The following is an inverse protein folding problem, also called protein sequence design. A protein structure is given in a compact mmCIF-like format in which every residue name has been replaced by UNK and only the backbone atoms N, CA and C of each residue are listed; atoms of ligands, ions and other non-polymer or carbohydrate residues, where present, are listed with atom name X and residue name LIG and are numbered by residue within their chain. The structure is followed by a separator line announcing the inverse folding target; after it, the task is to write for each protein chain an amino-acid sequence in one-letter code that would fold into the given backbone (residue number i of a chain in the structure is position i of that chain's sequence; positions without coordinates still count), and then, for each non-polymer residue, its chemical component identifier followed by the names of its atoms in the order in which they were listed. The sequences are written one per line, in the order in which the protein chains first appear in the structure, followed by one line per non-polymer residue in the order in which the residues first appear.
data_IF_588171374279
#
_entry.id   IF_588171374279
#
_cell.length_a   1.000
_cell.length_b   1.000
_cell.length_c   1.000
_cell.angle_alpha   90.00
_cell.angle_beta   90.00
_cell.angle_gamma   90.00
#
_symmetry.space_group_name_H-M   'P 1'
#
loop_
_entity.id
_entity.type
_entity.pdbx_description
1 polymer ?
#
# COMPACT_ATOMS: atom_id res chain seq x y z
N UNK A 1 23.95 -12.77 -18.29
CA UNK A 1 23.47 -11.22 -18.47
C UNK A 1 22.51 -10.69 -16.92
N UNK A 2 23.15 -9.88 -16.13
CA UNK A 2 22.42 -9.81 -14.69
C UNK A 2 21.29 -8.69 -15.09
N UNK A 3 20.22 -9.75 -14.55
CA UNK A 3 18.54 -9.25 -15.08
C UNK A 3 17.90 -9.48 -13.44
N UNK A 4 18.70 -9.08 -12.21
CA UNK A 4 18.21 -8.84 -10.84
C UNK A 4 18.47 -7.57 -10.19
N UNK A 5 17.61 -7.27 -8.93
CA UNK A 5 17.67 -6.04 -7.98
C UNK A 5 19.39 -6.04 -7.58
N UNK A 6 19.86 -4.98 -7.64
CA UNK A 6 21.35 -4.74 -7.67
C UNK A 6 22.23 -4.79 -8.56
N UNK A 7 21.94 -5.58 -9.78
CA UNK A 7 23.01 -5.31 -11.05
C UNK A 7 22.25 -4.49 -11.71
N UNK A 8 23.66 -4.21 -12.62
CA UNK A 8 23.61 -3.11 -13.90
C UNK A 8 23.23 -3.91 -15.09
N UNK A 9 22.08 -3.44 -15.95
CA UNK A 9 21.98 -3.49 -17.18
C UNK A 9 22.35 -2.31 -18.14
N UNK A 10 22.78 -2.50 -19.62
CA UNK A 10 23.24 -1.45 -20.43
C UNK A 10 22.58 -1.65 -21.90
N UNK A 11 21.65 -0.66 -21.56
CA UNK A 11 20.92 -0.50 -22.83
C UNK A 11 20.96 0.83 -23.75
N UNK A 12 20.65 0.88 -25.53
CA UNK A 12 20.79 1.60 -26.54
C UNK A 12 19.63 2.44 -26.28
N UNK A 13 19.88 3.70 -26.79
CA UNK A 13 18.05 4.16 -26.80
C UNK A 13 18.19 4.04 -28.81
N UNK A 14 17.01 3.96 -28.55
CA UNK A 14 16.41 3.65 -30.33
C UNK A 14 15.83 5.03 -30.33
N UNK A 15 16.30 5.84 -31.95
CA UNK A 15 15.33 6.58 -32.50
C UNK A 15 14.28 6.14 -33.43
N UNK A 16 13.37 6.60 -32.81
CA UNK A 16 11.73 5.83 -33.76
C UNK A 16 10.90 7.47 -33.96
N UNK A 17 10.97 7.63 -35.54
CA UNK A 17 9.80 8.76 -35.58
C UNK A 17 10.99 9.96 -36.25
N UNK A 18 11.70 9.65 -36.60
CA UNK A 18 12.99 10.97 -36.49
C UNK A 18 13.60 11.86 -35.49
N UNK A 19 12.43 11.76 -34.36
CA UNK A 19 12.37 12.78 -33.40
C UNK A 19 11.95 12.26 -31.84
N UNK A 20 11.69 11.05 -31.38
CA UNK A 20 11.49 10.61 -30.35
C UNK A 20 12.42 8.97 -29.84
N UNK A 21 13.34 9.59 -28.89
CA UNK A 21 13.98 8.42 -28.27
C UNK A 21 13.05 7.00 -27.63
N UNK A 22 13.38 6.06 -27.96
CA UNK A 22 12.98 4.91 -26.99
C UNK A 22 13.74 3.76 -26.09
N UNK A 23 13.51 3.37 -25.11
CA UNK A 23 14.22 2.49 -24.68
C UNK A 23 13.44 1.36 -24.05
N UNK A 24 13.89 0.08 -24.31
CA UNK A 24 13.60 -0.93 -23.61
C UNK A 24 13.91 -1.07 -22.05
N UNK A 25 12.76 -1.58 -21.45
CA UNK A 25 13.16 -1.96 -20.12
C UNK A 25 12.90 -3.51 -20.26
N UNK A 26 14.05 -3.53 -18.55
CA UNK A 26 13.89 -5.20 -18.45
C UNK A 26 12.65 -5.82 -18.50
N UNK A 27 12.62 -7.37 -18.96
CA UNK A 27 11.51 -7.76 -18.49
C UNK A 27 11.39 -8.70 -17.26
N UNK A 28 12.01 -8.75 -16.66
CA UNK A 28 11.85 -9.33 -15.57
C UNK A 28 11.61 -8.30 -14.62
N UNK A 29 11.78 -6.82 -14.48
CA UNK A 29 11.50 -5.65 -14.22
C UNK A 29 9.93 -5.13 -14.69
N UNK A 30 9.23 -5.14 -15.81
CA UNK A 30 8.19 -5.14 -15.84
C UNK A 30 7.03 -6.49 -15.20
N UNK A 31 7.64 -7.41 -15.01
CA UNK A 31 7.28 -8.81 -14.54
C UNK A 31 7.03 -8.72 -13.21
N UNK A 32 7.90 -8.29 -12.33
CA UNK A 32 7.80 -7.29 -10.94
C UNK A 32 7.16 -6.46 -10.73
N UNK A 33 6.65 -5.64 -11.78
CA UNK A 33 5.80 -4.44 -11.30
C UNK A 33 4.53 -4.85 -11.48
N UNK A 34 4.14 -6.14 -12.11
CA UNK A 34 3.05 -6.33 -12.80
C UNK A 34 2.41 -5.56 -14.07
N UNK A 35 3.08 -4.78 -14.53
CA UNK A 35 3.01 -4.15 -15.90
C UNK A 35 2.74 -4.52 -17.14
N UNK A 36 1.79 -3.98 -18.07
CA UNK A 36 1.15 -4.63 -19.27
C UNK A 36 1.73 -3.89 -20.34
N UNK A 37 1.69 -3.86 -21.77
CA UNK A 37 2.05 -3.03 -22.79
C UNK A 37 0.69 -1.58 -22.89
N UNK A 38 1.36 -0.12 -22.81
CA UNK A 38 0.94 0.46 -22.57
C UNK A 38 0.18 1.00 -21.44
N UNK A 39 0.97 0.37 -20.07
CA UNK A 39 0.68 1.01 -18.59
C UNK A 39 1.80 2.63 -18.53
N UNK A 40 1.41 3.59 -18.06
CA UNK A 40 2.31 4.61 -18.10
C UNK A 40 3.15 3.94 -17.42
N UNK A 41 4.16 4.81 -17.18
CA UNK A 41 5.26 5.24 -16.24
C UNK A 41 5.82 6.69 -15.98
N UNK A 42 6.23 6.87 -14.77
CA UNK A 42 6.43 8.13 -13.79
C UNK A 42 8.11 8.00 -14.37
N UNK A 43 8.13 9.47 -14.68
CA UNK A 43 10.22 9.36 -15.15
C UNK A 43 9.75 10.99 -14.08
N UNK A 44 11.00 10.54 -13.27
CA UNK A 44 11.13 11.83 -12.55
C UNK A 44 12.68 12.31 -12.60
N UNK A 45 13.14 13.60 -13.27
CA UNK A 45 14.37 14.54 -13.49
C UNK A 45 15.22 14.47 -11.97
N UNK A 46 16.10 13.91 -11.67
CA UNK A 46 17.08 13.90 -10.19
C UNK A 46 17.79 15.04 -10.70
N UNK A 47 17.88 15.72 -9.54
CA UNK A 47 18.79 17.09 -9.12
C UNK A 47 20.26 16.38 -9.98
N UNK A 48 20.63 15.23 -9.22
CA UNK A 48 22.01 14.37 -9.99
C UNK A 48 21.98 14.37 -11.09
N UNK A 49 21.18 14.75 -11.87
CA UNK A 49 20.73 14.47 -13.60
C UNK A 49 20.89 13.10 -13.78
N UNK A 50 20.60 12.30 -12.90
CA UNK A 50 19.67 11.05 -13.00
C UNK A 50 18.29 10.71 -13.41
N UNK A 51 17.70 10.00 -14.57
CA UNK A 51 16.46 9.45 -14.42
C UNK A 51 15.97 8.27 -13.65
N UNK A 52 14.67 8.85 -12.88
CA UNK A 52 14.22 7.94 -11.82
C UNK A 52 13.08 7.24 -12.90
N UNK A 53 12.87 5.79 -12.42
CA UNK A 53 11.35 5.42 -13.29
C UNK A 53 11.17 4.77 -12.38
N UNK A 54 9.78 4.73 -12.65
CA UNK A 54 8.77 3.84 -11.39
C UNK A 54 7.36 4.44 -12.21
N UNK A 55 6.68 2.44 -12.19
CA UNK A 55 5.28 2.63 -11.81
C UNK A 55 4.85 3.82 -11.94
N UNK A 56 3.72 4.21 -13.01
CA UNK A 56 2.41 5.25 -12.69
C UNK A 56 1.43 4.14 -12.09
N UNK A 57 1.80 4.64 -10.33
CA UNK A 57 0.53 3.98 -9.68
C UNK A 57 -0.74 4.79 -9.87
N UNK A 58 -2.11 3.87 -10.74
CA UNK A 58 -3.57 3.88 -10.57
C UNK A 58 -3.41 4.28 -9.40
N UNK A 59 -3.92 5.76 -9.18
CA UNK A 59 -3.95 6.39 -7.69
C UNK A 59 -5.08 5.77 -6.78
N UNK A 60 -4.90 4.31 -6.21
CA UNK A 60 -5.12 3.71 -5.80
C UNK A 60 -3.64 4.03 -4.80
N UNK A 61 -3.93 5.14 -3.78
CA UNK A 61 -2.19 5.21 -2.58
C UNK A 61 -2.34 3.85 -2.09
N UNK A 62 -1.06 3.16 -2.32
CA UNK A 62 -1.08 1.67 -1.49
C UNK A 62 -1.06 2.04 -0.32
N UNK A 63 -2.39 2.05 0.30
CA UNK A 63 -2.70 2.46 1.77
C UNK A 63 -2.23 1.46 2.57
N UNK A 64 -1.17 2.27 3.70
CA UNK A 64 -1.07 0.96 4.20
C UNK A 64 -2.01 0.72 5.13
N UNK A 65 -2.52 -0.44 4.86
CA UNK A 65 -3.31 -2.00 5.13
C UNK A 65 -2.80 -2.86 6.53
N UNK A 66 -3.65 -3.12 7.35
CA UNK A 66 -3.50 -4.24 8.26
C UNK A 66 -4.83 -4.68 8.32
N UNK A 67 -4.66 -6.27 8.68
CA UNK A 67 -6.15 -7.05 9.21
C UNK A 67 -5.85 -7.35 10.71
N UNK A 68 -6.55 -7.13 11.68
CA UNK A 68 -6.65 -8.03 12.78
C UNK A 68 -7.73 -8.97 12.84
N UNK A 69 -7.17 -9.47 13.09
CA UNK A 69 -8.01 -11.46 13.13
C UNK A 69 -8.14 -11.33 14.76
N UNK A 70 -9.64 -11.59 14.98
CA UNK A 70 -10.18 -11.77 16.07
C UNK A 70 -9.98 -12.67 16.72
N UNK A 71 -10.06 -13.88 16.22
CA UNK A 71 -9.94 -15.34 16.34
C UNK A 71 -8.07 -15.44 16.84
N UNK A 72 -7.59 -14.99 16.39
CA UNK A 72 -6.08 -14.91 16.80
C UNK A 72 -5.67 -13.88 17.96
N UNK A 73 -6.57 -13.07 18.29
CA UNK A 73 -5.66 -12.14 19.79
C UNK A 73 -5.91 -12.74 21.09
N UNK A 74 -5.07 -12.65 21.40
CA UNK A 74 -5.09 -12.54 23.16
C UNK A 74 -5.98 -11.73 23.51
N UNK A 75 -6.81 -12.35 24.43
CA UNK A 75 -7.80 -11.49 25.71
C UNK A 75 -7.67 -10.36 26.01
N UNK A 76 -8.05 -9.14 25.48
CA UNK A 76 -8.20 -8.29 25.38
C UNK A 76 -6.74 -7.08 25.14
N UNK A 77 -6.20 -7.58 24.20
CA UNK A 77 -5.53 -7.25 23.05
C UNK A 77 -5.65 -6.44 22.43
N UNK A 78 -6.73 -6.42 21.83
CA UNK A 78 -6.91 -5.73 20.60
C UNK A 78 -6.99 -3.97 20.96
N UNK A 79 -6.86 -3.60 21.91
CA UNK A 79 -6.79 -2.02 22.19
C UNK A 79 -5.29 -1.73 21.54
N UNK A 80 -4.56 -2.60 21.93
CA UNK A 80 -2.80 -2.52 21.87
C UNK A 80 -2.47 -2.73 20.54
N UNK A 81 -3.00 -3.52 19.58
CA UNK A 81 -2.94 -3.82 18.45
C UNK A 81 -3.51 -2.56 17.93
N UNK A 82 -4.65 -1.67 17.98
CA UNK A 82 -5.16 -0.77 17.07
C UNK A 82 -4.12 0.59 16.90
N UNK A 83 -3.83 0.85 18.58
CA UNK A 83 -2.62 1.86 18.80
C UNK A 83 -1.06 1.79 18.43
N UNK A 84 -1.18 0.28 18.29
CA UNK A 84 0.18 -0.18 17.63
C UNK A 84 0.31 0.45 16.13
N UNK A 85 -0.85 0.18 15.43
CA UNK A 85 -1.27 0.44 13.94
C UNK A 85 -1.20 2.07 14.23
N UNK A 86 -1.79 2.84 15.12
CA UNK A 86 -1.59 4.37 14.64
C UNK A 86 -0.57 4.52 14.91
N UNK A 87 0.52 4.30 15.66
CA UNK A 87 1.66 5.14 15.94
C UNK A 87 2.57 4.03 14.26
N UNK A 88 2.40 3.26 13.90
CA UNK A 88 3.11 3.02 12.68
C UNK A 88 2.74 3.56 11.26
N UNK A 89 1.56 4.35 11.62
CA UNK A 89 1.41 5.11 10.55
C UNK A 89 0.57 4.70 9.25
N UNK A 90 -0.18 3.83 9.87
CA UNK A 90 -1.09 2.94 9.23
C UNK A 90 -2.34 3.35 8.56
N UNK A 91 -2.83 3.54 6.94
CA UNK A 91 -4.12 4.64 6.31
C UNK A 91 -5.00 3.59 6.47
N UNK A 92 -5.22 2.25 6.42
CA UNK A 92 -6.77 1.26 7.10
C UNK A 92 -6.38 0.33 7.85
N UNK A 93 -6.91 0.46 9.04
CA UNK A 93 -7.58 -0.88 9.80
C UNK A 93 -8.89 -1.61 9.58
N UNK A 94 -8.26 -3.27 8.87
CA UNK A 94 -9.40 -4.09 8.96
C UNK A 94 -9.61 -5.33 9.83
N UNK A 95 -10.68 -4.94 11.06
CA UNK A 95 -10.95 -5.79 12.11
C UNK A 95 -12.15 -7.05 11.60
N UNK A 96 -11.70 -8.23 11.69
CA UNK A 96 -12.53 -9.12 11.72
C UNK A 96 -13.19 -10.40 12.61
N UNK A 97 -14.19 -10.51 12.60
CA UNK A 97 -14.15 -11.96 13.53
C UNK A 97 -14.51 -12.94 12.66
N UNK A 98 -14.30 -14.16 13.71
CA UNK A 98 -15.47 -15.37 12.87
C UNK A 98 -17.08 -15.69 13.02
N UNK A 99 -17.24 -14.60 13.79
CA UNK A 99 -18.62 -14.81 14.81
C UNK A 99 -19.12 -13.09 14.09
N UNK A 100 -20.36 -12.89 14.46
CA UNK A 100 -20.65 -11.07 15.20
C UNK A 100 -19.93 -10.20 15.97
N UNK A 101 -19.31 -9.16 15.40
CA UNK A 101 -18.30 -8.73 16.76
C UNK A 101 -19.16 -8.30 17.75
N UNK A 102 -18.78 -8.53 18.87
CA UNK A 102 -19.30 -8.78 20.50
C UNK A 102 -19.43 -7.07 20.92
N UNK A 103 -20.20 -6.69 21.34
CA UNK A 103 -20.52 -5.37 22.23
C UNK A 103 -19.11 -4.91 22.51
N UNK A 104 -18.07 -5.97 23.10
CA UNK A 104 -16.98 -5.85 23.91
C UNK A 104 -16.12 -4.70 22.81
N UNK A 105 -15.90 -5.83 21.88
CA UNK A 105 -15.28 -5.16 20.65
C UNK A 105 -15.68 -3.64 19.86
N UNK A 106 -16.82 -3.87 20.05
CA UNK A 106 -17.27 -2.66 19.12
C UNK A 106 -17.02 -1.24 20.24
N UNK A 107 -17.04 -1.57 21.95
CA UNK A 107 -16.48 -0.69 22.81
C UNK A 107 -15.06 -0.27 23.15
N UNK A 108 -14.34 -1.38 22.69
CA UNK A 108 -12.47 -1.03 21.96
C UNK A 108 -12.34 -0.44 21.18
N UNK A 109 -12.94 -0.74 20.23
CA UNK A 109 -12.88 0.06 18.76
C UNK A 109 -13.44 1.80 18.95
N UNK A 110 -14.73 2.00 19.39
CA UNK A 110 -14.94 3.22 20.03
C UNK A 110 -14.00 4.10 20.93
N UNK A 111 -13.48 3.26 22.02
CA UNK A 111 -12.32 3.81 22.68
C UNK A 111 -11.20 4.43 22.39
N UNK A 112 -10.67 3.23 20.65
CA UNK A 112 -9.42 3.78 20.12
C UNK A 112 -9.84 5.25 19.29
N UNK A 113 -11.13 5.35 18.49
CA UNK A 113 -11.80 6.56 18.14
C UNK A 113 -11.38 7.96 19.07
N UNK A 114 -11.83 7.66 20.20
CA UNK A 114 -12.16 8.74 20.83
C UNK A 114 -10.56 9.09 21.16
N UNK A 115 -9.76 8.20 21.64
CA UNK A 115 -8.22 8.73 21.81
C UNK A 115 -7.33 9.19 20.74
N UNK A 116 -7.53 8.56 19.44
CA UNK A 116 -6.84 8.97 18.49
C UNK A 116 -7.30 9.96 16.98
N UNK A 117 -6.72 11.12 16.81
CA UNK A 117 -7.47 11.63 15.96
C UNK A 117 -7.05 10.88 14.80
N UNK A 118 -8.27 11.37 13.39
CA UNK A 118 -7.80 11.27 12.00
C UNK A 118 -8.32 10.17 11.26
N UNK A 119 -8.51 8.69 12.65
CA UNK A 119 -9.52 7.96 11.84
C UNK A 119 -10.96 7.73 12.53
N UNK A 120 -11.75 7.29 11.10
CA UNK A 120 -13.35 7.09 11.51
C UNK A 120 -13.57 5.75 11.13
N UNK A 121 -14.81 5.55 10.89
CA UNK A 121 -15.11 4.02 10.53
C UNK A 121 -15.62 4.16 9.26
N UNK A 122 -15.04 3.27 8.33
CA UNK A 122 -16.07 3.70 6.80
C UNK A 122 -16.69 2.40 6.44
N UNK A 123 -16.28 1.04 6.88
CA UNK A 123 -17.33 0.22 6.61
C UNK A 123 -17.62 -0.42 7.72
N UNK A 124 -19.22 -1.01 8.17
CA UNK A 124 -19.07 -2.20 9.66
C UNK A 124 -20.09 -3.06 8.81
N UNK A 125 -19.92 -4.31 9.12
CA UNK A 125 -20.60 -5.28 9.00
C UNK A 125 -21.00 -6.14 10.49
N UNK A 126 -21.52 -7.10 9.97
CA UNK A 126 -21.89 -8.15 11.32
C UNK A 126 -20.33 -8.28 11.98
N UNK A 127 -19.44 -9.03 11.63
CA UNK A 127 -18.16 -9.56 11.40
C UNK A 127 -17.35 -8.74 11.52
N UNK A 128 -17.28 -7.47 10.64
CA UNK A 128 -15.98 -7.08 10.12
C UNK A 128 -16.03 -5.07 11.18
N UNK A 129 -15.27 -4.52 10.85
CA UNK A 129 -15.02 -3.26 10.48
C UNK A 129 -14.00 -2.35 10.09
N UNK A 130 -13.98 -1.72 9.00
CA UNK A 130 -12.94 -1.03 8.50
C UNK A 130 -12.55 0.45 9.36
N UNK A 131 -11.70 1.09 9.33
CA UNK A 131 -11.44 2.28 9.74
C UNK A 131 -10.14 2.81 9.19
N UNK A 132 -10.43 3.68 8.62
CA UNK A 132 -10.21 4.92 7.26
C UNK A 132 -8.96 5.80 8.27
N UNK A 133 -7.84 6.08 7.91
CA UNK A 133 -6.93 7.30 8.29
C UNK A 133 -7.69 8.49 7.12
N UNK A 134 -8.12 9.56 8.21
CA UNK A 134 -8.40 11.04 7.01
C UNK A 134 -6.82 11.97 7.20
N UNK A 135 -6.08 11.51 7.49
CA UNK A 135 -4.69 12.27 7.49
C UNK A 135 -3.76 11.67 6.96
#
# INVERSE_FOLDING_TARGET
MPIGPGEQDVRRLQLTGGATYTLSLPKPWVSANNLASRDSIRIDWRTSGELMLSPLEDSEERRTEITINLGGLPKGALYDHLMGAYISGVQEILIKGKVPLKRKTRNEIRRFLRSTRGFEIGEEDDSSTRLISLL
#
